data_IF_133815781434
#
_entry.id   IF_133815781434
#
_cell.length_a   1.000
_cell.length_b   1.000
_cell.length_c   1.000
_cell.angle_alpha   90.00
_cell.angle_beta   90.00
_cell.angle_gamma   90.00
#
_symmetry.space_group_name_H-M   'P 1'
#
loop_
_entity.id
_entity.type
_entity.pdbx_description
1 polymer ?
#
# COMPACT_ATOMS: atom_id res chain seq x y z
N UNK A 1 -0.45 6.16 -3.22
CA UNK A 1 -0.18 5.89 -2.25
C UNK A 1 -0.32 7.49 -1.02
N UNK A 2 -0.59 8.50 -2.09
CA UNK A 2 -0.72 9.67 -1.76
C UNK A 2 -2.34 9.91 -1.10
N UNK A 3 -3.34 9.82 -1.67
CA UNK A 3 -4.81 9.70 -1.46
C UNK A 3 -4.72 8.39 0.12
N UNK A 4 -3.78 7.57 0.50
CA UNK A 4 -3.60 7.05 2.20
C UNK A 4 -2.99 8.19 2.56
N UNK A 5 -2.13 8.56 2.41
CA UNK A 5 -1.22 9.34 3.60
C UNK A 5 -2.43 10.63 3.77
N UNK A 6 -3.21 11.33 2.95
CA UNK A 6 -4.32 12.58 3.11
C UNK A 6 -4.98 11.64 4.47
N UNK A 7 -5.71 10.29 3.68
CA UNK A 7 -6.82 10.08 5.23
C UNK A 7 -6.18 9.60 6.24
N UNK A 8 -4.67 9.24 6.03
CA UNK A 8 -4.18 8.91 8.19
C UNK A 8 -3.64 10.61 8.28
N UNK A 9 -3.56 11.56 7.86
CA UNK A 9 -2.56 12.67 8.11
C UNK A 9 -4.31 13.42 9.05
N UNK A 10 -5.38 13.13 8.11
CA UNK A 10 -6.69 13.50 8.48
C UNK A 10 -6.76 12.92 9.76
N UNK A 11 -7.00 11.50 10.11
CA UNK A 11 -7.28 10.45 11.06
C UNK A 11 -6.73 11.20 12.26
N UNK A 12 -5.28 10.88 11.94
CA UNK A 12 -4.07 11.81 12.98
C UNK A 12 -4.99 12.87 13.80
N UNK A 13 -4.83 13.95 12.93
CA UNK A 13 -5.45 15.13 13.17
C UNK A 13 -6.61 15.36 14.34
N UNK A 14 -7.71 14.71 13.65
CA UNK A 14 -8.73 14.88 14.43
C UNK A 14 -8.61 14.11 15.73
N UNK A 15 -7.71 12.89 15.65
CA UNK A 15 -7.80 11.69 17.18
C UNK A 15 -6.83 12.91 17.83
N UNK A 16 -5.88 13.42 17.54
CA UNK A 16 -5.46 14.62 18.29
C UNK A 16 -5.59 15.52 18.79
N UNK A 17 -7.15 16.36 18.18
CA UNK A 17 -7.83 17.26 18.43
C UNK A 17 -7.48 18.51 18.03
N UNK A 18 -6.65 18.16 16.66
CA UNK A 18 -6.34 19.25 16.04
C UNK A 18 -7.31 19.35 14.70
N UNK A 19 -7.68 18.71 14.12
CA UNK A 19 -9.00 18.74 13.28
C UNK A 19 -10.39 18.77 13.79
N UNK A 20 -11.50 19.55 12.99
CA UNK A 20 -12.63 18.88 14.12
C UNK A 20 -13.57 18.16 13.07
N UNK A 21 -14.51 17.57 13.36
CA UNK A 21 -15.43 17.09 11.85
C UNK A 21 -16.04 18.26 11.53
N UNK A 22 -16.24 19.12 11.54
CA UNK A 22 -17.31 19.92 10.96
C UNK A 22 -16.20 20.58 10.00
N UNK A 23 -15.16 20.55 10.48
CA UNK A 23 -13.71 20.75 9.13
C UNK A 23 -13.09 20.31 8.38
N UNK A 24 -13.60 18.75 8.06
CA UNK A 24 -13.07 17.73 7.28
C UNK A 24 -12.85 18.07 5.26
N UNK A 25 -14.25 18.56 5.51
CA UNK A 25 -14.36 18.55 3.68
C UNK A 25 -13.38 19.92 3.58
N UNK A 26 -13.37 21.24 3.85
CA UNK A 26 -12.10 21.69 3.71
C UNK A 26 -10.60 21.19 4.03
N UNK A 27 -10.64 21.07 4.58
CA UNK A 27 -8.89 20.41 5.02
C UNK A 27 -8.95 19.18 3.87
N UNK A 28 -10.12 18.81 3.43
CA UNK A 28 -9.68 17.52 2.31
C UNK A 28 -9.48 18.54 0.80
N UNK A 29 -10.20 19.31 0.56
CA UNK A 29 -9.44 19.87 -0.37
C UNK A 29 -8.29 20.49 -0.46
N UNK A 30 -8.18 21.36 0.69
CA UNK A 30 -7.00 21.64 1.03
C UNK A 30 -5.95 20.08 0.75
N UNK A 31 -5.65 19.26 1.14
CA UNK A 31 -4.87 18.64 1.22
C UNK A 31 -5.00 17.90 -0.22
N UNK A 32 -5.71 17.39 -1.01
CA UNK A 32 -5.87 17.16 -1.95
C UNK A 32 -5.10 18.04 -3.43
N UNK A 33 -4.76 19.41 -3.23
CA UNK A 33 -4.56 20.26 -3.92
C UNK A 33 -3.17 20.46 -3.60
N UNK A 34 -2.31 20.60 -2.42
CA UNK A 34 -1.54 20.28 -1.96
C UNK A 34 -0.44 19.30 -2.27
N UNK A 35 -1.18 17.90 -2.23
CA UNK A 35 -0.32 16.68 -2.42
C UNK A 35 -0.37 16.25 -3.88
N UNK A 36 -2.02 16.19 -4.14
CA UNK A 36 -2.39 16.00 -5.65
C UNK A 36 -2.37 16.87 -6.89
N UNK A 37 -2.47 18.27 -6.42
CA UNK A 37 -2.95 19.39 -7.22
C UNK A 37 -4.34 19.02 -8.16
N UNK A 38 -5.17 18.98 -7.72
CA UNK A 38 -6.30 18.97 -8.18
C UNK A 38 -7.44 18.72 -6.68
N UNK A 39 -8.50 19.15 -7.01
CA UNK A 39 -9.45 19.51 -5.88
C UNK A 39 -10.69 18.79 -6.22
N UNK A 40 -11.57 18.34 -5.89
CA UNK A 40 -12.80 17.49 -5.94
C UNK A 40 -13.90 18.33 -5.85
N UNK A 41 -14.92 18.24 -7.12
CA UNK A 41 -15.92 18.94 -7.69
C UNK A 41 -17.09 19.35 -6.55
N UNK A 42 -17.43 18.23 -5.68
CA UNK A 42 -18.22 18.14 -4.04
C UNK A 42 -17.45 16.97 -3.51
N UNK A 43 -18.63 17.16 -2.27
CA UNK A 43 -18.05 16.56 -0.98
C UNK A 43 -18.45 15.19 -1.68
N UNK A 44 -19.09 14.75 -2.51
CA UNK A 44 -19.14 13.07 -2.52
C UNK A 44 -17.90 12.53 -3.05
N UNK A 45 -17.14 13.64 -4.32
CA UNK A 45 -16.53 12.92 -4.96
C UNK A 45 -15.36 13.40 -4.04
N UNK A 46 -15.40 14.07 -2.69
CA UNK A 46 -14.80 14.75 -1.68
C UNK A 46 -14.27 13.42 -0.77
N UNK A 47 -14.58 14.51 0.86
CA UNK A 47 -14.73 13.57 1.87
C UNK A 47 -15.51 12.63 2.13
N UNK A 48 -16.69 12.35 1.45
CA UNK A 48 -17.68 11.33 1.11
C UNK A 48 -17.10 10.23 0.36
N UNK A 49 -15.76 10.26 -0.31
CA UNK A 49 -15.60 9.13 -1.33
C UNK A 49 -15.53 7.94 -0.69
N UNK A 50 -15.57 7.46 0.24
CA UNK A 50 -14.64 6.39 1.18
C UNK A 50 -15.79 6.04 2.50
N UNK A 51 -16.29 4.74 2.63
CA UNK A 51 -17.65 4.35 3.60
C UNK A 51 -16.71 3.98 5.33
N UNK A 52 -15.34 3.82 4.77
CA UNK A 52 -14.51 4.12 5.37
C UNK A 52 -14.98 4.96 7.75
N UNK A 53 -15.01 5.82 7.21
CA UNK A 53 -14.91 6.82 8.66
C UNK A 53 -16.29 6.90 9.01
N UNK A 54 -17.66 6.52 8.01
CA UNK A 54 -19.12 6.18 8.43
C UNK A 54 -19.20 4.71 9.22
N UNK A 55 -18.13 3.82 9.21
CA UNK A 55 -18.69 2.18 9.47
C UNK A 55 -16.96 2.32 10.44
N UNK A 56 -17.17 2.91 10.96
CA UNK A 56 -15.91 3.01 12.05
C UNK A 56 -14.85 2.60 11.92
N UNK A 57 -14.25 2.70 10.97
CA UNK A 57 -13.09 1.81 10.70
C UNK A 57 -11.49 3.05 10.32
N UNK A 58 -11.86 3.88 11.66
CA UNK A 58 -10.52 4.42 11.93
C UNK A 58 -9.20 3.74 12.02
N UNK A 59 -8.23 4.17 11.52
CA UNK A 59 -6.47 3.70 11.46
C UNK A 59 -6.63 2.33 10.28
N UNK A 60 -7.93 2.22 9.46
CA UNK A 60 -7.57 1.20 8.55
C UNK A 60 -6.43 1.44 7.48
N UNK A 61 -6.49 2.78 6.68
CA UNK A 61 -7.02 3.52 5.18
C UNK A 61 -4.43 2.74 5.56
N UNK A 62 -3.82 3.22 6.23
CA UNK A 62 -2.77 2.67 6.13
C UNK A 62 -2.46 1.49 5.63
N UNK A 63 -3.26 0.34 5.84
CA UNK A 63 -2.90 -1.05 6.00
C UNK A 63 -3.14 -0.91 4.15
N UNK A 64 -3.94 -0.61 3.46
CA UNK A 64 -3.55 -0.07 2.11
C UNK A 64 -1.90 -0.11 1.60
N UNK A 65 -1.52 1.01 2.13
CA UNK A 65 -0.09 1.49 1.64
C UNK A 65 0.73 0.45 2.59
N UNK A 66 0.66 -0.33 3.40
CA UNK A 66 1.36 -1.51 3.88
C UNK A 66 1.59 -2.38 2.63
N UNK A 67 0.34 -2.66 2.23
CA UNK A 67 -0.02 -3.96 1.55
C UNK A 67 0.94 -3.51 0.08
N UNK A 68 0.74 -2.29 -0.64
CA UNK A 68 1.58 -2.08 -1.82
C UNK A 68 3.22 -2.03 -1.38
N UNK A 69 3.37 -1.91 -0.25
CA UNK A 69 5.12 -1.86 0.47
C UNK A 69 5.21 -3.67 0.33
N UNK A 70 4.73 -4.16 1.16
CA UNK A 70 4.77 -5.69 0.91
C UNK A 70 4.57 -6.68 0.19
N UNK A 71 3.87 -5.98 -0.84
CA UNK A 71 3.49 -6.85 -2.46
C UNK A 71 5.01 -7.18 -2.90
N UNK A 72 5.98 -5.90 -3.18
CA UNK A 72 7.26 -5.83 -3.92
C UNK A 72 8.30 -6.44 -2.52
N UNK A 73 7.97 -6.44 -1.55
CA UNK A 73 9.26 -7.13 -0.97
C UNK A 73 8.91 -8.46 -0.60
N UNK A 74 7.53 -9.23 -0.60
CA UNK A 74 7.25 -10.75 -1.06
C UNK A 74 7.62 -10.91 -2.40
N UNK A 75 7.38 -9.84 -3.18
CA UNK A 75 8.02 -10.66 -4.91
C UNK A 75 8.99 -10.72 -4.84
N UNK A 76 9.98 -9.65 -4.61
CA UNK A 76 11.15 -9.97 -4.36
C UNK A 76 11.98 -10.79 -3.93
N UNK A 77 11.41 -11.86 -2.90
CA UNK A 77 11.99 -12.80 -2.37
C UNK A 77 11.49 -13.55 -3.10
N UNK A 78 10.36 -14.08 -3.83
CA UNK A 78 10.04 -14.95 -4.52
C UNK A 78 10.71 -15.23 -5.65
N UNK A 79 10.99 -14.00 -6.27
CA UNK A 79 12.18 -14.47 -7.64
C UNK A 79 13.45 -14.96 -7.00
N UNK A 80 14.11 -14.23 -6.03
CA UNK A 80 15.02 -14.82 -5.02
C UNK A 80 15.23 -16.46 -5.11
N UNK A 81 14.05 -16.71 -4.52
CA UNK A 81 14.12 -18.30 -4.26
C UNK A 81 13.98 -19.27 -5.24
N UNK A 82 13.38 -18.65 -6.50
CA UNK A 82 12.69 -18.73 -7.81
C UNK A 82 12.49 -17.92 -8.92
N UNK A 83 14.05 -17.71 -9.93
CA UNK A 83 14.16 -16.97 -10.68
C UNK A 83 13.22 -17.05 -12.19
N UNK A 84 12.79 -18.15 -12.06
CA UNK A 84 12.09 -18.89 -13.52
C UNK A 84 10.46 -18.72 -13.42
N UNK A 85 10.18 -17.71 -12.26
CA UNK A 85 8.87 -17.14 -12.31
C UNK A 85 7.88 -16.19 -13.17
N UNK A 86 9.31 -15.42 -13.65
CA UNK A 86 8.91 -14.40 -14.49
C UNK A 86 8.60 -15.20 -16.23
N UNK A 87 9.31 -15.70 -16.36
CA UNK A 87 9.19 -16.75 -17.76
C UNK A 87 8.26 -18.53 -17.52
N UNK A 88 7.85 -18.44 -16.38
CA UNK A 88 6.60 -19.57 -15.94
C UNK A 88 5.01 -18.31 -16.02
N UNK A 89 5.32 -17.35 -15.93
CA UNK A 89 3.70 -16.67 -16.00
C UNK A 89 4.23 -15.84 -17.14
N UNK A 90 5.42 -15.54 -18.24
CA UNK A 90 5.08 -15.44 -19.98
C UNK A 90 4.11 -16.27 -20.74
N UNK A 91 4.32 -18.05 -20.01
CA UNK A 91 3.84 -18.90 -20.46
C UNK A 91 1.72 -19.57 -19.86
N UNK A 92 1.83 -18.43 -18.73
CA UNK A 92 0.42 -18.62 -18.03
C UNK A 92 0.58 -19.79 -16.91
N UNK A 93 1.83 -20.02 -16.44
CA UNK A 93 2.33 -20.94 -15.53
C UNK A 93 2.25 -20.16 -14.00
N UNK A 94 1.58 -20.62 -13.25
CA UNK A 94 1.10 -19.32 -11.80
C UNK A 94 2.24 -20.31 -10.49
N UNK A 95 2.14 -21.44 -10.50
CA UNK A 95 2.32 -22.71 -9.94
C UNK A 95 3.30 -22.36 -9.01
N UNK A 96 4.58 -21.98 -9.47
CA UNK A 96 5.90 -21.63 -8.48
C UNK A 96 5.73 -20.47 -7.41
N UNK A 97 4.93 -19.31 -8.32
CA UNK A 97 4.34 -17.92 -7.47
C UNK A 97 3.37 -18.24 -6.31
N UNK A 98 2.55 -19.38 -6.81
CA UNK A 98 1.59 -19.63 -6.06
C UNK A 98 2.11 -20.62 -5.10
N UNK A 99 2.77 -21.42 -5.49
CA UNK A 99 3.28 -22.34 -4.17
C UNK A 99 3.71 -21.72 -2.93
N UNK A 100 4.89 -20.79 -3.45
CA UNK A 100 5.68 -19.85 -2.57
C UNK A 100 4.72 -19.17 -1.99
N UNK A 101 3.82 -18.23 -2.49
CA UNK A 101 2.81 -17.74 -1.35
C UNK A 101 2.31 -18.72 -0.41
N UNK A 102 1.63 -19.87 -0.52
CA UNK A 102 1.37 -20.62 0.00
C UNK A 102 2.06 -21.17 1.26
N UNK A 103 3.23 -21.24 0.71
CA UNK A 103 4.61 -21.95 1.72
C UNK A 103 4.65 -21.09 2.72
N UNK A 104 5.13 -20.03 2.31
CA UNK A 104 5.58 -18.61 3.10
C UNK A 104 4.85 -17.68 3.97
N UNK A 105 3.24 -17.74 3.24
CA UNK A 105 2.50 -17.13 3.74
C UNK A 105 0.99 -17.40 4.23
N UNK A 106 0.26 -18.13 3.14
CA UNK A 106 -0.90 -18.69 3.43
C UNK A 106 -1.26 -19.74 4.69
N UNK A 107 -0.42 -20.66 4.52
CA UNK A 107 -0.69 -21.86 5.44
C UNK A 107 -0.41 -21.37 6.70
N UNK A 108 -0.14 -20.12 6.89
CA UNK A 108 0.36 -19.73 8.60
C UNK A 108 -1.19 -18.91 8.92
N UNK A 109 -2.02 -18.35 8.37
CA UNK A 109 -3.20 -17.35 8.81
C UNK A 109 -2.59 -16.54 9.65
N UNK A 110 -3.31 -16.66 10.83
CA UNK A 110 -3.01 -15.97 12.07
C UNK A 110 -2.45 -16.44 13.01
N UNK A 111 -1.37 -17.50 12.86
CA UNK A 111 -0.41 -17.93 13.39
C UNK A 111 0.97 -17.32 13.91
N UNK A 112 0.73 -16.29 13.27
CA UNK A 112 1.89 -15.28 13.71
C UNK A 112 1.97 -13.61 13.73
N UNK A 113 2.48 -12.84 14.06
CA UNK A 113 2.10 -11.70 14.11
C UNK A 113 2.69 -11.04 12.82
N UNK A 114 1.74 -9.66 12.08
CA UNK A 114 2.71 -9.53 10.67
C UNK A 114 4.13 -9.37 10.65
N UNK A 115 5.01 -8.66 11.37
CA UNK A 115 5.68 -8.61 11.32
C UNK A 115 6.64 -9.82 11.38
N UNK A 116 6.65 -10.98 12.64
CA UNK A 116 7.28 -12.32 12.49
C UNK A 116 7.08 -12.76 11.24
N UNK A 117 5.81 -12.57 10.81
CA UNK A 117 5.33 -13.70 9.42
C UNK A 117 6.45 -12.96 8.24
N UNK A 118 6.66 -11.51 7.99
CA UNK A 118 7.06 -11.20 7.09
C UNK A 118 8.63 -11.27 6.91
N UNK A 119 9.06 -10.94 8.99
CA UNK A 119 10.75 -12.08 8.80
C UNK A 119 11.10 -13.24 8.53
N UNK A 120 10.04 -13.87 8.51
CA UNK A 120 10.42 -15.65 8.62
C UNK A 120 10.27 -15.95 6.53
N UNK A 121 9.48 -14.85 6.52
CA UNK A 121 9.25 -15.11 4.45
C UNK A 121 10.32 -14.64 3.91
N UNK A 122 10.80 -13.34 4.34
CA UNK A 122 11.66 -12.36 3.55
C UNK A 122 13.01 -12.25 3.95
N UNK A 123 13.26 -12.58 5.40
CA UNK A 123 14.71 -12.79 6.36
C UNK A 123 14.77 -11.02 6.53
N UNK A 124 13.60 -9.91 6.29
CA UNK A 124 14.07 -9.25 7.09
C UNK A 124 12.57 -7.89 7.60
N UNK A 125 12.71 -7.35 8.37
CA UNK A 125 11.19 -6.59 8.21
C UNK A 125 11.07 -5.61 7.35
N UNK A 126 9.78 -5.65 7.76
CA UNK A 126 8.74 -4.27 6.58
C UNK A 126 10.09 -3.42 5.92
N UNK A 127 10.46 -3.19 5.01
CA UNK A 127 11.03 -2.58 4.13
C UNK A 127 10.63 -1.51 2.96
N UNK A 128 10.70 -0.22 2.94
CA UNK A 128 9.76 0.78 1.49
C UNK A 128 10.76 0.71 0.44
N UNK A 129 12.27 0.67 0.74
CA UNK A 129 13.37 0.16 -0.26
C UNK A 129 13.05 -0.87 -1.34
N UNK A 130 12.51 -1.89 -1.25
CA UNK A 130 11.64 -2.46 -2.40
C UNK A 130 10.86 -2.05 -3.32
N UNK A 131 9.90 -1.06 -2.58
CA UNK A 131 8.83 -0.59 -3.57
C UNK A 131 8.84 0.50 -4.60
N UNK A 132 9.97 1.39 -3.28
CA UNK A 132 10.54 2.12 -4.34
C UNK A 132 11.87 2.32 -5.69
N UNK A 133 12.21 0.99 -5.15
CA UNK A 133 13.00 0.76 -6.38
C UNK A 133 12.34 0.57 -7.25
N UNK A 134 11.11 -0.50 -7.30
CA UNK A 134 10.59 -1.32 -8.55
C UNK A 134 9.56 0.07 -8.94
N UNK A 135 8.74 0.78 -8.35
CA UNK A 135 8.41 2.30 -8.87
C UNK A 135 9.44 2.82 -9.65
N UNK A 136 10.57 2.91 -9.19
CA UNK A 136 12.01 4.15 -10.42
C UNK A 136 11.88 3.41 -10.81
N UNK A 137 12.40 1.89 -11.31
CA UNK A 137 12.72 1.12 -12.39
C UNK A 137 11.57 1.25 -13.38
N UNK A 138 10.48 0.51 -13.09
CA UNK A 138 9.31 0.86 -14.08
C UNK A 138 9.03 1.59 -14.83
N UNK A 139 8.82 2.80 -13.75
CA UNK A 139 7.93 4.35 -14.08
C UNK A 139 8.68 4.95 -14.50
N UNK A 140 10.59 5.03 -14.55
CA UNK A 140 11.62 5.84 -15.44
C UNK A 140 11.54 4.36 -16.54
N UNK A 141 11.60 3.43 -16.80
CA UNK A 141 11.50 2.67 -17.83
C UNK A 141 10.58 3.39 -18.90
N UNK A 142 9.17 2.97 -18.55
CA UNK A 142 7.86 3.34 -19.04
C UNK A 142 7.99 4.96 -20.01
N UNK A 143 8.30 6.04 -18.87
CA UNK A 143 8.55 7.69 -19.78
C UNK A 143 9.78 7.87 -19.65
N UNK A 144 10.57 7.05 -19.41
CA UNK A 144 12.09 7.73 -20.12
C UNK A 144 12.53 8.82 -18.85
N UNK A 145 12.12 8.55 -17.64
CA UNK A 145 12.68 9.38 -16.42
C UNK A 145 13.60 8.93 -15.65
N UNK A 146 14.93 9.68 -15.22
CA UNK A 146 15.38 9.17 -14.34
C UNK A 146 14.88 9.22 -13.21
N UNK A 147 15.15 9.03 -11.94
CA UNK A 147 14.60 9.15 -10.86
C UNK A 147 15.68 9.04 -9.26
#
# INVERSE_FOLDING_TARGET
>A
NLHIMLRFEMETAVMEGKLKVADLAEEWQSQMESMLGITAPDDAQGVLQDMHWSSGLIGYFPTYTLGNVLSVQLWERALADHPSIIDDMGRNDYTKLLGWMREHIHRHGRKFRPNTLIHKATGGSLDAKPYLKYLHTKFGEIYGVSV
#
